data_IF_754545786077
#
_entry.id   IF_754545786077
#
_cell.length_a   1.000
_cell.length_b   1.000
_cell.length_c   1.000
_cell.angle_alpha   90.00
_cell.angle_beta   90.00
_cell.angle_gamma   90.00
#
_symmetry.space_group_name_H-M   'P 1'
#
loop_
_entity.id
_entity.type
_entity.pdbx_description
1 polymer ?
#
# COMPACT_ATOMS: atom_id res chain seq x y z
N UNK A 1 -10.16 8.14 -23.38
CA UNK A 1 -10.99 7.59 -22.51
C UNK A 1 -10.81 6.18 -22.52
N UNK A 2 -11.18 5.35 -23.89
CA UNK A 2 -11.46 4.04 -24.35
C UNK A 2 -9.99 3.36 -24.17
N UNK A 3 -9.00 4.19 -24.23
CA UNK A 3 -7.55 3.52 -24.26
C UNK A 3 -7.15 3.24 -22.76
N UNK A 4 -7.22 3.96 -21.86
CA UNK A 4 -7.19 3.82 -20.01
C UNK A 4 -7.72 2.40 -19.70
N UNK A 5 -9.06 1.83 -20.35
CA UNK A 5 -9.73 1.03 -19.61
C UNK A 5 -8.30 -0.55 -19.78
N UNK A 6 -8.28 -0.91 -20.74
CA UNK A 6 -7.41 -2.07 -20.41
C UNK A 6 -6.32 -2.17 -19.20
N UNK A 7 -5.65 -1.05 -19.43
CA UNK A 7 -4.32 -0.98 -18.16
C UNK A 7 -5.28 -0.74 -16.75
N UNK A 8 -6.06 -0.07 -16.70
CA UNK A 8 -6.38 -0.10 -15.01
C UNK A 8 -7.70 -1.69 -14.85
N UNK A 9 -7.95 -2.24 -15.99
CA UNK A 9 -8.33 -3.50 -15.93
C UNK A 9 -7.13 -4.32 -15.31
N UNK A 10 -6.09 -4.02 -16.03
CA UNK A 10 -4.75 -4.76 -15.31
C UNK A 10 -4.21 -4.74 -14.10
N UNK A 11 -4.02 -3.39 -13.56
CA UNK A 11 -3.94 -3.31 -12.26
C UNK A 11 -4.52 -3.61 -11.22
N UNK A 12 -6.47 -3.87 -12.06
CA UNK A 12 -7.46 -4.23 -10.59
C UNK A 12 -6.99 -5.74 -10.74
N UNK A 13 -7.02 -6.68 -11.82
CA UNK A 13 -6.82 -7.96 -11.78
C UNK A 13 -5.25 -8.12 -10.99
N UNK A 14 -4.24 -7.45 -10.97
CA UNK A 14 -2.91 -7.82 -10.45
C UNK A 14 -3.39 -7.60 -8.81
N UNK A 15 -3.61 -6.56 -9.02
CA UNK A 15 -4.33 -5.96 -7.22
C UNK A 15 -5.24 -7.55 -6.76
N UNK A 16 -5.99 -7.80 -7.18
CA UNK A 16 -6.91 -8.91 -6.70
C UNK A 16 -6.16 -10.31 -6.28
N UNK A 17 -5.76 -10.52 -7.55
CA UNK A 17 -4.52 -11.70 -7.79
C UNK A 17 -3.51 -11.17 -5.88
N UNK A 18 -3.03 -9.99 -6.15
CA UNK A 18 -1.65 -10.14 -5.03
C UNK A 18 -2.58 -10.09 -3.65
N UNK A 19 -3.49 -9.83 -3.45
CA UNK A 19 -4.58 -9.68 -2.22
C UNK A 19 -5.12 -11.14 -1.88
N UNK A 20 -5.53 -11.67 -3.03
CA UNK A 20 -5.89 -13.11 -2.56
C UNK A 20 -4.74 -14.02 -2.28
N UNK A 21 -3.43 -13.69 -2.71
CA UNK A 21 -2.70 -14.72 -2.33
C UNK A 21 -1.82 -14.27 -0.84
N UNK A 22 -1.99 -12.97 -0.54
CA UNK A 22 -1.30 -12.80 0.56
C UNK A 22 -2.40 -13.24 1.88
N UNK A 23 -3.74 -13.22 1.40
CA UNK A 23 -4.72 -13.50 2.47
C UNK A 23 -4.29 -15.21 2.64
N UNK A 24 -3.93 -16.16 1.60
CA UNK A 24 -4.11 -17.01 2.03
C UNK A 24 -2.47 -17.81 2.05
N UNK A 25 -1.53 -16.68 2.16
CA UNK A 25 -0.26 -16.95 2.79
C UNK A 25 -0.74 -16.45 4.39
N UNK A 26 -1.40 -15.55 4.62
CA UNK A 26 -1.35 -15.14 5.87
C UNK A 26 -2.25 -16.12 6.77
N UNK A 27 -3.31 -16.88 6.00
CA UNK A 27 -4.11 -17.64 6.79
C UNK A 27 -3.43 -18.84 7.33
N UNK A 28 -2.21 -19.98 6.43
CA UNK A 28 -1.35 -20.28 6.39
C UNK A 28 -0.51 -20.39 7.52
N UNK A 29 -0.07 -19.02 7.60
CA UNK A 29 1.09 -18.81 8.89
C UNK A 29 0.11 -18.65 9.78
N UNK A 30 -1.00 -18.06 10.25
CA UNK A 30 -1.53 -17.89 11.70
C UNK A 30 -1.91 -19.52 11.66
N UNK A 31 -2.14 -20.60 10.64
CA UNK A 31 -2.49 -21.86 11.12
C UNK A 31 -1.70 -22.88 11.55
N UNK A 32 -0.05 -22.10 10.84
CA UNK A 32 1.18 -22.85 11.99
C UNK A 32 1.48 -22.54 12.90
N UNK A 33 1.13 -21.27 12.99
CA UNK A 33 1.60 -20.40 14.62
C UNK A 33 0.84 -21.02 15.50
N UNK A 34 -0.88 -21.22 15.55
CA UNK A 34 -1.81 -21.83 16.38
C UNK A 34 -1.07 -23.62 16.35
N UNK A 35 -0.95 -24.18 15.23
CA UNK A 35 -0.59 -25.60 15.60
C UNK A 35 0.98 -25.80 16.20
N UNK A 36 1.33 -24.81 16.43
CA UNK A 36 3.50 -24.76 16.90
C UNK A 36 3.26 -25.04 18.26
N UNK A 37 1.87 -24.70 19.19
CA UNK A 37 1.71 -24.44 20.98
C UNK A 37 1.39 -23.41 21.25
N UNK A 38 1.71 -23.39 22.92
CA UNK A 38 1.26 -22.08 23.47
C UNK A 38 2.09 -21.03 23.03
N UNK A 39 1.59 -19.78 22.58
CA UNK A 39 2.23 -18.40 22.08
C UNK A 39 2.48 -17.96 23.59
N UNK A 40 3.64 -16.94 23.81
CA UNK A 40 4.14 -16.73 24.30
C UNK A 40 3.57 -15.38 24.50
N UNK A 41 3.40 -14.75 24.94
CA UNK A 41 2.46 -13.55 25.45
C UNK A 41 3.30 -11.98 24.53
N UNK A 42 4.35 -12.30 24.58
CA UNK A 42 5.42 -11.76 23.28
C UNK A 42 5.56 -11.67 22.09
N UNK A 43 5.30 -12.85 21.74
CA UNK A 43 4.74 -13.40 20.22
C UNK A 43 3.97 -12.65 19.98
N UNK A 44 2.24 -12.96 20.44
CA UNK A 44 1.10 -12.19 20.17
C UNK A 44 1.47 -10.82 19.89
N UNK A 45 1.80 -10.41 21.11
CA UNK A 45 2.22 -8.53 20.74
C UNK A 45 2.95 -8.34 19.85
N UNK A 46 4.11 -9.00 19.41
CA UNK A 46 4.80 -8.72 18.51
C UNK A 46 4.25 -8.43 16.92
N UNK A 47 3.23 -9.37 16.62
CA UNK A 47 1.94 -9.99 15.77
C UNK A 47 1.22 -8.99 15.46
N UNK A 48 0.87 -7.92 16.68
CA UNK A 48 0.21 -7.09 16.32
C UNK A 48 0.90 -5.61 16.37
N UNK A 49 1.94 -5.94 16.69
CA UNK A 49 2.88 -4.61 16.29
C UNK A 49 3.25 -4.31 14.90
N UNK A 50 3.59 -5.77 14.23
CA UNK A 50 3.57 -5.81 13.00
C UNK A 50 2.59 -5.67 12.17
N UNK A 51 1.01 -5.79 12.50
CA UNK A 51 -0.05 -5.75 11.86
C UNK A 51 -0.45 -4.31 11.76
N UNK A 52 -0.11 -3.56 12.34
CA UNK A 52 -0.52 -2.25 12.97
C UNK A 52 0.13 -0.99 12.35
N UNK A 53 1.46 -1.64 11.70
CA UNK A 53 2.64 -1.11 10.84
C UNK A 53 2.30 -0.95 10.34
N UNK A 54 1.98 -2.05 9.53
CA UNK A 54 1.66 -2.54 8.19
C UNK A 54 0.25 -1.74 7.44
N UNK A 55 -1.13 -1.72 8.39
CA UNK A 55 -2.23 -0.61 8.06
C UNK A 55 -1.79 0.72 8.13
N UNK A 56 -0.64 1.26 9.09
CA UNK A 56 -0.33 2.37 8.70
C UNK A 56 0.43 2.87 7.77
N UNK A 57 1.52 1.77 7.13
CA UNK A 57 2.16 1.55 5.84
C UNK A 57 1.20 2.36 4.48
N UNK A 58 -0.03 1.27 4.32
CA UNK A 58 -0.89 1.54 3.38
C UNK A 58 -1.52 2.99 3.45
N UNK A 59 -1.71 2.79 5.09
CA UNK A 59 -2.91 4.32 5.15
C UNK A 59 -2.28 5.72 4.35
N UNK A 60 -0.97 5.88 4.74
CA UNK A 60 0.11 7.11 4.14
C UNK A 60 0.22 7.23 2.49
N UNK A 61 0.18 5.87 1.93
CA UNK A 61 0.72 5.52 0.71
C UNK A 61 -0.71 5.95 -0.26
N UNK A 62 -1.93 5.48 0.47
CA UNK A 62 -2.86 6.00 -0.05
C UNK A 62 -3.89 6.98 0.35
N UNK A 63 -3.01 8.03 1.30
CA UNK A 63 -3.41 9.35 1.20
C UNK A 63 -2.26 10.16 0.80
N UNK A 64 -1.63 9.90 0.60
CA UNK A 64 -0.31 11.13 -0.51
C UNK A 64 -0.92 10.26 -2.03
N UNK A 65 -0.99 9.44 -2.38
CA UNK A 65 -1.43 9.29 -3.77
C UNK A 65 -2.61 9.54 -3.92
N UNK A 66 -3.85 9.43 -2.64
CA UNK A 66 -5.14 10.09 -3.19
C UNK A 66 -5.08 11.61 -3.41
N UNK A 67 -4.07 12.30 -2.45
CA UNK A 67 -3.66 14.22 -2.57
C UNK A 67 -2.84 14.21 -4.08
N UNK A 68 -1.89 13.00 -4.64
CA UNK A 68 -1.77 13.49 -5.70
C UNK A 68 -2.57 13.51 -6.90
N UNK A 69 -3.85 12.60 -6.72
CA UNK A 69 -4.66 12.12 -7.76
C UNK A 69 -5.56 13.50 -7.76
N UNK A 70 -5.82 14.36 -6.51
CA UNK A 70 -6.61 15.80 -6.49
C UNK A 70 -6.16 16.82 -6.92
N UNK A 71 -4.38 16.47 -7.14
CA UNK A 71 -3.39 17.75 -7.22
C UNK A 71 -3.90 17.84 -9.11
N UNK A 72 -3.85 16.57 -9.74
CA UNK A 72 -3.98 16.56 -11.14
C UNK A 72 -5.00 17.01 -11.57
N UNK A 73 -6.60 16.33 -10.72
CA UNK A 73 -7.51 16.98 -11.27
C UNK A 73 -7.52 18.95 -11.62
N UNK A 74 -7.15 19.71 -10.70
CA UNK A 74 -6.38 20.76 -10.65
C UNK A 74 -5.52 21.81 -11.55
N UNK A 75 -5.02 20.64 -12.56
CA UNK A 75 -4.33 21.56 -13.32
C UNK A 75 -4.90 20.97 -14.78
N UNK A 76 -4.96 22.32 -15.43
CA UNK A 76 -5.62 22.47 -16.62
C UNK A 76 -5.05 21.65 -18.26
N UNK A 77 -3.95 20.06 -17.81
CA UNK A 77 -3.19 19.79 -18.65
C UNK A 77 -3.88 18.59 -19.15
N UNK A 78 -4.26 18.53 -20.71
CA UNK A 78 -4.44 17.48 -21.37
C UNK A 78 -4.09 16.15 -21.35
N UNK A 79 -4.55 15.27 -20.34
CA UNK A 79 -4.41 14.03 -19.96
C UNK A 79 -3.85 12.58 -20.90
N UNK A 80 -3.59 13.17 -22.47
CA UNK A 80 -3.56 12.57 -23.31
C UNK A 80 -2.23 12.29 -24.05
N UNK A 81 -1.55 14.29 -23.65
CA UNK A 81 -0.51 14.82 -24.46
C UNK A 81 0.54 14.61 -23.56
N UNK A 82 0.35 14.84 -21.96
CA UNK A 82 1.06 14.68 -21.21
C UNK A 82 1.55 13.72 -20.43
N UNK A 83 2.56 13.55 -20.06
CA UNK A 83 3.62 12.30 -19.29
C UNK A 83 3.71 13.33 -17.80
N UNK A 84 3.56 14.35 -17.44
CA UNK A 84 2.87 15.41 -16.34
C UNK A 84 2.13 14.57 -15.20
N UNK A 85 1.06 14.05 -15.73
CA UNK A 85 0.25 13.70 -14.33
C UNK A 85 0.65 12.04 -13.65
N UNK A 86 1.29 11.72 -14.77
CA UNK A 86 1.70 10.03 -14.05
C UNK A 86 3.13 10.48 -13.36
N UNK A 87 3.85 11.35 -13.51
CA UNK A 87 5.18 11.77 -12.75
C UNK A 87 4.76 12.58 -11.20
N UNK A 88 3.48 13.61 -11.39
CA UNK A 88 3.27 14.17 -10.63
C UNK A 88 2.25 12.97 -9.68
N UNK A 89 2.22 12.04 -9.73
CA UNK A 89 1.07 11.30 -9.26
C UNK A 89 2.32 9.99 -8.16
N UNK A 90 3.46 9.92 -9.11
CA UNK A 90 4.56 9.00 -8.62
C UNK A 90 5.35 9.55 -7.71
N UNK A 91 5.59 11.08 -7.77
CA UNK A 91 6.33 11.97 -6.33
C UNK A 91 5.29 11.83 -5.43
N UNK A 92 4.11 11.96 -5.37
CA UNK A 92 2.89 11.76 -4.08
C UNK A 92 3.23 10.15 -3.47
N UNK A 93 3.37 9.38 -4.42
CA UNK A 93 3.35 8.32 -3.79
C UNK A 93 4.41 7.54 -3.03
N UNK A 94 5.76 8.11 -3.72
CA UNK A 94 7.40 7.98 -3.19
C UNK A 94 7.08 8.96 -1.89
N UNK A 95 6.62 9.96 -1.80
CA UNK A 95 6.39 11.56 -0.57
C UNK A 95 6.17 10.06 0.85
N UNK A 96 4.56 9.11 0.29
CA UNK A 96 4.10 8.66 1.08
C UNK A 96 4.83 7.38 1.38
N UNK A 97 5.63 6.74 0.93
CA UNK A 97 7.17 5.68 1.38
C UNK A 97 7.78 6.42 2.07
N UNK A 98 8.38 7.32 2.26
CA UNK A 98 8.96 8.31 2.49
C UNK A 98 8.86 8.73 3.41
N UNK A 99 7.50 9.12 3.66
CA UNK A 99 7.05 9.39 5.38
C UNK A 99 6.94 8.75 5.99
N UNK A 100 6.94 7.17 5.64
CA UNK A 100 6.14 6.26 6.26
C UNK A 100 7.62 5.89 6.60
N UNK A 101 8.94 5.57 5.91
CA UNK A 101 10.07 5.41 6.50
C UNK A 101 10.68 6.07 7.37
N UNK A 102 10.23 7.06 7.42
CA UNK A 102 10.88 8.32 8.72
C UNK A 102 9.72 7.50 9.65
N UNK A 103 8.86 7.86 9.76
CA UNK A 103 7.94 7.31 10.82
C UNK A 103 8.80 6.01 11.29
N UNK A 104 9.10 4.94 10.66
CA UNK A 104 9.14 4.19 10.99
C UNK A 104 11.01 4.17 12.10
N UNK A 105 11.74 4.42 10.98
CA UNK A 105 13.05 5.20 11.52
C UNK A 105 12.98 6.07 12.72
N UNK A 106 11.74 6.53 13.36
CA UNK A 106 11.81 7.36 14.38
C UNK A 106 11.51 6.52 15.96
N UNK A 107 10.24 5.71 15.13
CA UNK A 107 10.03 4.51 16.44
C UNK A 107 10.94 3.40 16.57
N UNK A 108 12.00 3.32 16.06
CA UNK A 108 13.76 2.67 16.69
C UNK A 108 14.66 2.87 17.62
N UNK A 109 13.77 3.72 18.73
CA UNK A 109 14.37 4.19 20.09
C UNK A 109 13.58 3.56 21.16
#
# INVERSE_FOLDING_TARGET
MKQFLPFMVMILILGIVSMTIVNLLNYNLKKRIIDAGPLDETAVKLLEKLSAAHVLKWAIVFFTGGLGLVVIELLPFSATESLIPYGLEAIFLAMGFLIYYLTLKNNRL
#
